data_IF_245011061913
#
_entry.id   IF_245011061913
#
_cell.length_a   1.000
_cell.length_b   1.000
_cell.length_c   1.000
_cell.angle_alpha   90.00
_cell.angle_beta   90.00
_cell.angle_gamma   90.00
#
_symmetry.space_group_name_H-M   'P 1'
#
loop_
_entity.id
_entity.type
_entity.pdbx_description
1 polymer ?
#
# COMPACT_ATOMS: atom_id res chain seq x y z
N UNK A 1 1.93 5.04 -13.88
CA UNK A 1 3.19 4.27 -13.30
C UNK A 1 2.81 3.16 -14.04
N UNK A 2 3.98 2.85 -15.29
CA UNK A 2 3.87 1.32 -15.67
C UNK A 2 4.34 0.43 -14.76
N UNK A 3 3.68 -0.19 -14.38
CA UNK A 3 4.19 -1.62 -13.38
C UNK A 3 4.91 -2.59 -14.41
N UNK A 4 5.78 -3.35 -13.80
CA UNK A 4 6.72 -4.76 -14.37
C UNK A 4 5.37 -5.97 -14.53
N UNK A 5 5.91 -6.59 -16.19
CA UNK A 5 5.08 -7.54 -16.17
C UNK A 5 4.82 -8.95 -15.26
N UNK A 6 5.90 -9.08 -14.23
CA UNK A 6 5.84 -10.09 -13.08
C UNK A 6 5.02 -9.24 -12.04
N UNK A 7 4.83 -8.21 -12.28
CA UNK A 7 3.90 -7.55 -11.03
C UNK A 7 2.54 -7.31 -11.61
N UNK A 8 2.33 -7.20 -12.28
CA UNK A 8 0.92 -6.70 -12.75
C UNK A 8 0.34 -8.15 -12.70
N UNK A 9 0.89 -9.56 -12.88
CA UNK A 9 -0.03 -11.46 -13.33
C UNK A 9 -0.27 -11.02 -11.38
N UNK A 10 1.04 -10.52 -10.07
CA UNK A 10 0.72 -10.73 -8.83
C UNK A 10 -0.28 -9.55 -8.51
N UNK A 11 -0.91 -8.60 -9.15
CA UNK A 11 -2.12 -7.31 -8.71
C UNK A 11 -2.86 -8.29 -9.81
N UNK A 12 -3.08 -8.83 -10.55
CA UNK A 12 -4.51 -9.84 -11.19
C UNK A 12 -4.79 -10.80 -10.17
N UNK A 13 -3.79 -11.55 -9.95
CA UNK A 13 -3.64 -13.05 -8.69
C UNK A 13 -4.45 -12.07 -7.25
N UNK A 14 -3.87 -11.19 -6.95
CA UNK A 14 -4.16 -10.74 -5.68
C UNK A 14 -5.54 -10.12 -5.56
N UNK A 15 -6.03 -9.42 -6.57
CA UNK A 15 -7.70 -8.69 -6.87
C UNK A 15 -8.09 -9.79 -7.05
N UNK A 16 -7.95 -10.92 -8.10
CA UNK A 16 -8.78 -11.93 -8.29
C UNK A 16 -9.22 -12.95 -7.37
N UNK A 17 -7.85 -13.15 -6.57
CA UNK A 17 -8.21 -13.67 -4.86
C UNK A 17 -9.42 -12.81 -3.88
N UNK A 18 -9.11 -11.89 -3.57
CA UNK A 18 -10.05 -10.93 -3.44
C UNK A 18 -11.31 -10.50 -3.63
N UNK A 19 -11.61 -10.57 -5.10
CA UNK A 19 -12.61 -10.90 -6.06
C UNK A 19 -12.89 -11.78 -7.34
N UNK A 20 -13.45 -12.54 -6.82
CA UNK A 20 -13.85 -13.39 -8.26
C UNK A 20 -14.53 -13.05 -9.61
N UNK A 21 -15.18 -11.91 -9.23
CA UNK A 21 -15.88 -11.41 -10.48
C UNK A 21 -14.94 -10.81 -11.69
N UNK A 22 -13.61 -10.29 -10.95
CA UNK A 22 -12.51 -9.60 -12.06
C UNK A 22 -12.48 -10.85 -13.59
N UNK A 23 -12.64 -10.33 -14.71
CA UNK A 23 -12.59 -10.99 -15.27
C UNK A 23 -11.19 -11.28 -15.83
N UNK A 24 -10.22 -11.77 -16.09
CA UNK A 24 -9.01 -12.86 -16.09
C UNK A 24 -9.24 -14.32 -16.93
N UNK A 25 -8.05 -14.89 -17.85
CA UNK A 25 -7.52 -15.51 -17.99
C UNK A 25 -7.22 -16.82 -17.07
N UNK A 26 -7.25 -17.90 -17.26
CA UNK A 26 -7.26 -18.84 -15.97
C UNK A 26 -5.51 -18.54 -15.63
N UNK A 27 -4.68 -18.67 -16.70
CA UNK A 27 -3.08 -19.08 -16.34
C UNK A 27 -2.79 -17.22 -15.67
N UNK A 28 -3.40 -16.68 -16.09
CA UNK A 28 -2.86 -15.36 -15.51
C UNK A 28 -2.92 -15.27 -14.18
N UNK A 29 -3.55 -15.94 -13.52
CA UNK A 29 -3.79 -15.82 -11.99
C UNK A 29 -3.64 -17.78 -11.56
N UNK A 30 -3.29 -18.03 -11.77
CA UNK A 30 -2.82 -19.63 -11.62
C UNK A 30 -1.47 -19.19 -10.36
N UNK A 31 -1.05 -20.00 -9.47
CA UNK A 31 -0.17 -20.11 -8.42
C UNK A 31 0.84 -21.44 -9.04
N UNK A 32 1.86 -20.32 -9.71
CA UNK A 32 3.03 -21.51 -10.65
C UNK A 32 3.52 -22.15 -9.41
N UNK A 33 4.05 -21.52 -8.26
CA UNK A 33 4.42 -22.06 -7.29
C UNK A 33 4.23 -23.53 -6.39
N UNK A 34 2.95 -23.62 -7.00
CA UNK A 34 2.41 -25.23 -6.72
C UNK A 34 2.79 -25.70 -7.58
N UNK A 35 3.05 -25.41 -8.90
CA UNK A 35 2.61 -26.75 -9.79
C UNK A 35 3.97 -27.36 -9.97
N UNK A 36 4.06 -28.40 -10.24
CA UNK A 36 5.60 -28.95 -10.34
C UNK A 36 6.53 -29.07 -12.01
N UNK A 37 8.02 -29.29 -11.45
CA UNK A 37 8.54 -28.79 -12.63
C UNK A 37 8.30 -29.27 -14.06
N UNK A 38 8.14 -30.78 -14.04
CA UNK A 38 7.85 -31.63 -15.45
C UNK A 38 6.32 -30.63 -15.49
N UNK A 39 5.21 -29.81 -14.89
CA UNK A 39 4.37 -29.13 -15.47
C UNK A 39 4.42 -27.93 -16.08
N UNK A 40 5.66 -27.19 -15.55
CA UNK A 40 5.98 -26.27 -16.14
C UNK A 40 6.73 -26.53 -17.14
N UNK A 41 7.62 -27.53 -17.98
CA UNK A 41 7.81 -27.70 -19.38
C UNK A 41 6.93 -28.29 -20.01
N UNK A 42 6.00 -29.14 -19.76
CA UNK A 42 5.03 -29.86 -20.44
C UNK A 42 4.16 -28.57 -20.75
N UNK A 43 3.87 -27.37 -20.14
CA UNK A 43 3.08 -26.50 -20.81
C UNK A 43 4.18 -25.45 -21.69
N UNK A 44 5.45 -25.25 -21.52
CA UNK A 44 6.12 -24.88 -22.11
C UNK A 44 6.34 -24.98 -23.66
N UNK A 45 6.73 -26.35 -23.75
CA UNK A 45 6.79 -27.65 -24.96
C UNK A 45 5.11 -27.24 -25.46
N UNK A 46 3.71 -27.06 -24.74
CA UNK A 46 2.01 -27.32 -25.48
C UNK A 46 2.11 -25.60 -26.56
N UNK A 47 2.73 -24.88 -25.86
CA UNK A 47 3.12 -23.26 -26.16
C UNK A 47 3.80 -23.39 -27.16
N UNK A 48 4.97 -24.19 -27.14
CA UNK A 48 5.98 -24.31 -28.75
C UNK A 48 7.51 -24.27 -28.36
N UNK A 49 7.74 -23.93 -27.08
CA UNK A 49 9.11 -24.31 -26.76
C UNK A 49 9.38 -25.37 -26.27
N UNK A 50 10.60 -26.14 -27.08
CA UNK A 50 10.99 -27.15 -26.58
C UNK A 50 12.06 -27.60 -25.46
N UNK A 51 11.89 -26.88 -24.45
CA UNK A 51 12.84 -26.99 -23.43
C UNK A 51 12.93 -28.00 -22.82
N UNK A 52 14.15 -28.19 -22.20
CA UNK A 52 14.22 -29.38 -20.89
C UNK A 52 14.96 -28.53 -20.03
N UNK A 53 15.06 -29.17 -19.06
CA UNK A 53 15.97 -28.39 -18.01
C UNK A 53 17.76 -28.32 -18.40
N UNK A 54 18.13 -29.27 -19.32
CA UNK A 54 19.43 -28.80 -19.79
C UNK A 54 19.88 -27.68 -20.58
N UNK A 55 18.67 -27.79 -21.56
CA UNK A 55 18.01 -26.57 -22.80
C UNK A 55 17.97 -25.25 -21.97
N UNK A 56 17.11 -25.15 -20.54
CA UNK A 56 17.25 -23.99 -19.94
C UNK A 56 18.22 -23.44 -19.36
N UNK A 57 18.40 -24.79 -18.63
CA UNK A 57 20.04 -24.05 -18.50
C UNK A 57 21.10 -23.60 -19.16
N UNK A 58 21.29 -23.94 -20.28
CA UNK A 58 21.84 -23.59 -21.59
C UNK A 58 21.49 -21.89 -21.66
N UNK A 59 20.10 -22.16 -21.91
CA UNK A 59 19.68 -20.69 -22.65
C UNK A 59 19.51 -19.87 -21.42
N UNK A 60 19.31 -19.70 -20.04
CA UNK A 60 20.08 -19.29 -19.06
C UNK A 60 21.44 -18.61 -18.99
N UNK A 61 22.24 -19.34 -19.13
CA UNK A 61 23.77 -18.74 -19.30
C UNK A 61 23.82 -17.33 -19.67
N UNK A 62 23.11 -17.43 -21.00
CA UNK A 62 23.29 -16.37 -21.89
C UNK A 62 22.22 -14.89 -21.71
N UNK A 63 21.56 -15.20 -20.72
CA UNK A 63 20.32 -13.89 -19.79
C UNK A 63 20.99 -13.40 -18.80
N UNK A 64 20.61 -12.18 -18.53
CA UNK A 64 20.76 -12.00 -17.29
C UNK A 64 19.62 -12.39 -16.24
N UNK A 65 17.99 -11.98 -16.53
CA UNK A 65 17.03 -12.09 -15.61
C UNK A 65 16.31 -12.79 -16.20
N UNK A 66 15.22 -13.22 -16.55
CA UNK A 66 13.77 -14.38 -16.21
C UNK A 66 13.21 -13.45 -17.78
N UNK A 67 13.42 -12.09 -17.86
CA UNK A 67 12.88 -10.82 -18.51
C UNK A 67 13.40 -11.05 -20.09
N UNK A 68 14.95 -11.19 -19.79
CA UNK A 68 15.58 -11.04 -21.14
C UNK A 68 15.87 -12.64 -21.66
N UNK A 69 15.72 -13.75 -20.82
CA UNK A 69 15.35 -15.09 -21.30
C UNK A 69 14.07 -15.39 -21.87
N UNK A 70 13.19 -14.75 -21.75
CA UNK A 70 11.76 -15.04 -21.95
C UNK A 70 12.10 -13.96 -23.84
N UNK A 71 12.15 -13.03 -23.74
CA UNK A 71 12.54 -12.34 -24.76
C UNK A 71 13.73 -12.58 -26.22
N UNK A 72 14.56 -13.48 -25.80
CA UNK A 72 15.53 -14.38 -26.09
C UNK A 72 14.60 -15.37 -26.94
N UNK A 73 14.17 -16.47 -26.08
CA UNK A 73 13.30 -17.52 -26.56
C UNK A 73 12.18 -17.02 -27.26
N UNK A 74 11.42 -16.25 -26.96
CA UNK A 74 10.34 -15.84 -27.59
C UNK A 74 10.20 -14.80 -28.77
N UNK A 75 10.83 -13.72 -28.18
CA UNK A 75 10.27 -12.49 -29.12
C UNK A 75 8.77 -11.65 -28.65
N UNK A 76 8.66 -10.72 -29.10
CA UNK A 76 6.94 -9.82 -29.10
C UNK A 76 6.12 -10.57 -29.22
N UNK A 77 5.70 -12.21 -29.26
CA UNK A 77 4.47 -12.46 -29.32
C UNK A 77 3.39 -12.18 -28.78
N UNK A 78 1.81 -12.21 -28.79
CA UNK A 78 0.63 -12.51 -27.78
C UNK A 78 1.20 -13.55 -26.41
N UNK A 79 1.45 -14.69 -27.33
CA UNK A 79 1.79 -15.88 -26.31
C UNK A 79 2.84 -16.08 -25.17
N UNK A 80 3.74 -14.30 -25.12
CA UNK A 80 5.17 -14.58 -24.69
C UNK A 80 4.64 -14.70 -23.24
N UNK A 81 3.35 -13.68 -22.34
CA UNK A 81 2.80 -13.54 -21.44
C UNK A 81 2.76 -14.40 -20.49
N UNK A 82 2.59 -15.70 -21.29
CA UNK A 82 1.97 -17.07 -20.41
C UNK A 82 3.74 -17.86 -20.11
N UNK A 83 4.37 -17.86 -21.55
CA UNK A 83 5.52 -18.24 -21.29
C UNK A 83 6.85 -17.70 -20.42
N UNK A 84 6.26 -16.47 -20.59
CA UNK A 84 7.25 -15.67 -19.28
C UNK A 84 6.98 -15.98 -17.80
N UNK A 85 5.60 -16.27 -17.79
CA UNK A 85 5.67 -16.91 -16.16
C UNK A 85 5.84 -18.17 -15.82
N UNK A 86 5.74 -19.26 -17.02
CA UNK A 86 6.16 -20.47 -16.59
C UNK A 86 8.06 -20.21 -16.42
N UNK A 87 8.67 -19.51 -17.27
CA UNK A 87 10.60 -19.36 -17.63
C UNK A 87 10.08 -18.62 -15.90
N UNK A 88 9.98 -17.80 -15.70
CA UNK A 88 9.71 -16.96 -14.40
C UNK A 88 9.90 -18.17 -13.34
N UNK A 89 9.30 -18.79 -13.04
CA UNK A 89 9.30 -19.93 -11.96
C UNK A 89 10.06 -20.82 -12.34
N UNK A 90 10.47 -21.75 -14.10
CA UNK A 90 12.02 -22.09 -13.62
C UNK A 90 13.02 -21.81 -13.52
N UNK A 91 13.34 -20.08 -13.57
CA UNK A 91 14.42 -19.38 -13.37
C UNK A 91 14.72 -19.64 -11.65
N UNK A 92 13.11 -18.59 -11.07
CA UNK A 92 13.00 -19.29 -9.53
C UNK A 92 13.33 -20.40 -9.04
N UNK A 93 13.15 -21.57 -9.29
CA UNK A 93 13.53 -22.92 -8.97
C UNK A 93 15.27 -23.30 -9.38
N UNK A 94 15.53 -23.29 -10.74
CA UNK A 94 16.90 -23.98 -10.99
C UNK A 94 18.01 -23.02 -11.22
N UNK A 95 17.77 -21.76 -10.74
CA UNK A 95 18.71 -20.41 -10.74
C UNK A 95 18.70 -19.58 -9.44
N UNK A 96 18.33 -20.65 -8.00
CA UNK A 96 18.11 -19.94 -6.88
C UNK A 96 19.08 -19.01 -6.41
N UNK A 97 20.72 -19.31 -6.94
CA UNK A 97 21.72 -18.00 -6.83
C UNK A 97 21.81 -17.17 -7.57
N UNK A 98 20.68 -17.00 -8.60
CA UNK A 98 20.48 -16.02 -9.22
C UNK A 98 19.73 -14.88 -9.11
N UNK A 99 19.36 -14.59 -7.65
CA UNK A 99 18.48 -13.58 -7.28
C UNK A 99 18.62 -12.08 -8.32
N UNK A 100 16.96 -12.14 -8.78
CA UNK A 100 16.71 -10.48 -9.21
C UNK A 100 16.04 -9.72 -8.59
N UNK A 101 16.20 -8.45 -9.17
CA UNK A 101 15.23 -7.74 -8.15
C UNK A 101 13.41 -7.93 -8.85
N UNK A 102 12.95 -8.42 -10.49
CA UNK A 102 11.76 -9.26 -10.04
C UNK A 102 11.51 -10.36 -9.37
N UNK A 103 12.53 -11.04 -9.08
CA UNK A 103 12.39 -12.05 -8.30
C UNK A 103 12.00 -11.70 -6.72
N UNK A 104 12.88 -10.55 -6.11
CA UNK A 104 13.07 -9.99 -4.80
C UNK A 104 11.38 -9.51 -4.37
N UNK A 105 11.02 -8.83 -5.41
CA UNK A 105 9.81 -8.52 -5.39
C UNK A 105 8.38 -9.20 -5.23
N UNK A 106 9.06 -10.57 -6.55
CA UNK A 106 7.51 -11.28 -6.07
C UNK A 106 7.79 -11.68 -4.81
N UNK A 107 8.55 -12.30 -4.13
CA UNK A 107 8.93 -12.82 -2.93
C UNK A 107 8.27 -11.98 -2.18
N UNK A 108 8.78 -10.31 -1.86
CA UNK A 108 8.38 -9.62 -0.95
C UNK A 108 6.31 -9.44 -1.42
N UNK A 109 5.97 -9.55 -3.10
CA UNK A 109 4.82 -9.04 -2.83
C UNK A 109 3.66 -10.51 -2.10
N UNK A 110 4.49 -11.99 -2.24
CA UNK A 110 3.54 -12.85 -1.57
C UNK A 110 3.86 -12.29 -0.12
N UNK A 111 4.91 -12.21 0.66
CA UNK A 111 5.01 -12.01 1.98
C UNK A 111 4.19 -11.04 2.12
N UNK A 112 4.04 -9.81 2.05
CA UNK A 112 3.08 -8.93 2.30
C UNK A 112 1.45 -9.19 2.23
N UNK A 113 1.48 -9.85 0.64
CA UNK A 113 -0.11 -10.47 0.97
C UNK A 113 -0.56 -12.10 1.75
N UNK A 114 0.49 -12.45 2.73
CA UNK A 114 -0.03 -13.26 3.78
C UNK A 114 0.11 -12.42 5.31
N UNK A 115 0.85 -11.19 4.87
CA UNK A 115 0.41 -10.61 6.36
C UNK A 115 -0.78 -9.98 6.28
N UNK A 116 -1.00 -9.35 4.78
CA UNK A 116 -2.69 -8.75 4.70
C UNK A 116 -3.65 -9.60 5.17
N UNK A 117 -3.22 -11.00 5.19
CA UNK A 117 -4.25 -12.34 5.34
C UNK A 117 -4.29 -12.76 7.05
N UNK A 118 -3.25 -12.19 7.43
CA UNK A 118 -2.78 -12.39 9.13
C UNK A 118 -1.83 -13.32 9.34
N UNK A 119 -1.41 -13.79 8.39
CA UNK A 119 -0.21 -15.14 8.45
C UNK A 119 1.21 -14.14 9.03
N UNK A 120 1.37 -14.44 10.08
CA UNK A 120 2.86 -14.26 10.08
C UNK A 120 4.39 -14.81 10.37
N UNK A 121 4.84 -15.41 9.47
CA UNK A 121 6.00 -16.21 9.31
C UNK A 121 7.44 -15.47 9.93
N UNK A 122 7.75 -14.48 10.03
CA UNK A 122 9.13 -13.42 10.27
C UNK A 122 10.11 -13.58 9.35
N UNK A 123 9.16 -13.97 7.90
CA UNK A 123 10.55 -13.66 6.80
C UNK A 123 9.83 -12.20 6.17
N UNK A 124 8.98 -11.81 6.65
CA UNK A 124 8.64 -10.62 5.97
C UNK A 124 9.47 -9.33 6.64
N UNK A 125 10.12 -9.35 7.88
CA UNK A 125 11.01 -8.40 8.28
C UNK A 125 12.38 -8.66 7.73
N UNK A 126 12.84 -9.92 7.77
CA UNK A 126 14.20 -9.69 6.85
C UNK A 126 14.24 -9.43 5.30
N UNK A 127 12.94 -9.50 4.48
CA UNK A 127 12.34 -8.98 3.31
C UNK A 127 12.67 -7.56 2.96
N UNK A 128 12.20 -6.86 4.48
CA UNK A 128 12.51 -5.31 4.42
C UNK A 128 13.54 -5.06 4.31
N UNK A 129 14.31 -5.67 5.30
CA UNK A 129 15.83 -5.48 6.06
C UNK A 129 16.40 -4.99 4.56
N UNK A 130 16.58 -6.47 3.45
CA UNK A 130 16.88 -6.92 2.78
C UNK A 130 16.81 -5.71 1.40
N UNK A 131 15.49 -5.28 1.66
CA UNK A 131 15.14 -3.86 0.86
C UNK A 131 15.44 -2.88 1.39
N UNK A 132 15.60 -2.23 2.40
CA UNK A 132 16.48 -1.26 2.70
C UNK A 132 17.89 -1.47 2.06
N UNK A 133 18.73 -2.28 2.71
CA UNK A 133 20.32 -2.67 2.22
C UNK A 133 20.15 -2.64 0.04
N UNK A 134 19.45 -3.23 -0.15
CA UNK A 134 18.81 -2.96 -1.26
C UNK A 134 18.94 -1.28 -2.28
N UNK A 135 18.19 -0.69 -1.08
CA UNK A 135 17.85 0.85 -1.63
C UNK A 135 19.16 1.63 -1.24
N UNK A 136 19.76 1.15 -0.14
CA UNK A 136 21.08 1.65 0.01
C UNK A 136 22.11 1.66 -0.58
N UNK A 137 22.19 0.52 -1.09
CA UNK A 137 23.20 0.34 -2.46
C UNK A 137 22.92 0.88 -3.23
N UNK A 138 21.95 1.52 -3.79
CA UNK A 138 21.78 2.67 -5.18
C UNK A 138 22.08 4.05 -4.82
N UNK A 139 21.92 3.97 -3.31
CA UNK A 139 22.03 5.39 -3.15
C UNK A 139 23.69 5.94 -2.94
N UNK A 140 24.20 4.71 -2.10
CA UNK A 140 25.96 4.93 -2.34
C UNK A 140 26.56 5.19 -3.24
N UNK A 141 26.00 4.42 -4.90
CA UNK A 141 26.64 4.92 -5.91
C UNK A 141 26.06 6.05 -6.43
N UNK A 142 25.23 6.89 -5.98
CA UNK A 142 24.97 8.71 -5.92
C UNK A 142 23.62 8.48 -6.63
N UNK A 143 22.98 7.62 -6.55
CA UNK A 143 21.29 7.35 -7.35
C UNK A 143 20.67 8.34 -6.17
N UNK A 144 19.34 8.87 -6.32
CA UNK A 144 18.29 9.82 -5.94
C UNK A 144 17.77 8.66 -4.84
N UNK A 145 17.22 8.38 -3.37
CA UNK A 145 16.50 7.47 -2.64
C UNK A 145 15.21 7.41 -3.24
N UNK A 146 14.58 9.19 -3.51
CA UNK A 146 12.69 8.53 -4.03
C UNK A 146 12.69 8.02 -5.36
N UNK A 147 13.71 8.54 -6.03
CA UNK A 147 14.13 7.15 -7.38
C UNK A 147 14.50 6.28 -6.84
N UNK A 148 14.88 5.23 -6.28
CA UNK A 148 15.16 4.15 -5.80
C UNK A 148 14.10 3.48 -5.84
N UNK A 149 13.43 3.96 -4.59
CA UNK A 149 12.02 3.73 -4.15
C UNK A 149 11.08 3.61 -5.17
N UNK A 150 10.88 4.27 -6.30
CA UNK A 150 10.11 4.65 -7.16
C UNK A 150 10.40 3.20 -8.31
N UNK A 151 11.70 3.15 -8.31
CA UNK A 151 11.98 2.00 -9.15
C UNK A 151 11.89 0.63 -8.97
N UNK A 152 11.83 0.32 -7.24
CA UNK A 152 11.84 -1.01 -6.80
C UNK A 152 10.30 -1.22 -6.74
N UNK A 153 9.44 -0.26 -6.63
CA UNK A 153 7.87 0.10 -6.68
C UNK A 153 7.28 -0.57 -7.77
N UNK A 154 7.96 0.04 -8.50
CA UNK A 154 7.25 -0.40 -10.46
C UNK A 154 7.32 -1.80 -10.29
N UNK A 155 8.07 -2.73 -9.50
CA UNK A 155 8.56 -4.22 -9.44
C UNK A 155 7.31 -4.83 -8.37
N UNK A 156 6.72 -4.11 -7.85
CA UNK A 156 5.59 -4.63 -6.64
C UNK A 156 4.09 -4.37 -7.08
N UNK A 157 3.34 -5.36 -6.86
CA UNK A 157 2.21 -5.37 -7.20
C UNK A 157 1.44 -4.66 -6.05
N UNK A 158 1.96 -4.52 -4.86
CA UNK A 158 1.71 -3.91 -3.50
C UNK A 158 2.15 -2.56 -3.89
N UNK A 159 1.10 -1.27 -2.97
CA UNK A 159 1.82 -0.06 -2.92
C UNK A 159 2.50 -0.50 -1.57
N UNK A 160 3.70 -0.16 -1.89
CA UNK A 160 4.73 -0.33 -0.68
C UNK A 160 4.68 0.63 0.06
N UNK A 161 4.63 1.84 -0.39
CA UNK A 161 4.85 3.34 0.91
C UNK A 161 3.32 3.04 1.30
N UNK A 162 2.50 2.72 0.92
CA UNK A 162 1.02 2.55 1.81
C UNK A 162 0.84 1.28 2.73
N UNK A 163 1.84 0.39 2.38
CA UNK A 163 2.20 -1.05 3.02
C UNK A 163 2.89 -0.76 4.58
N UNK A 164 4.15 0.03 4.08
CA UNK A 164 4.86 0.17 4.89
C UNK A 164 4.44 1.14 5.95
N UNK A 165 3.28 2.47 5.58
CA UNK A 165 2.43 3.00 6.65
C UNK A 165 2.09 2.18 7.75
N UNK A 166 1.22 1.18 6.87
CA UNK A 166 0.05 -0.15 7.81
C UNK A 166 0.77 -0.71 8.41
N UNK A 167 1.95 -1.12 8.05
CA UNK A 167 2.53 -2.18 8.92
C UNK A 167 3.52 -1.54 9.78
N UNK A 168 3.96 -0.06 9.84
CA UNK A 168 4.68 0.34 11.33
C UNK A 168 3.43 0.83 12.02
N UNK A 169 2.00 1.20 11.26
CA UNK A 169 0.87 1.69 12.44
C UNK A 169 0.53 0.49 13.27
N UNK A 170 0.22 -0.91 12.81
CA UNK A 170 0.33 -2.04 13.09
C UNK A 170 1.55 -2.90 14.36
N UNK A 171 2.83 -2.54 13.88
CA UNK A 171 3.66 -2.01 14.94
C UNK A 171 3.48 -1.36 15.89
N UNK A 172 3.28 -0.27 15.91
CA UNK A 172 3.02 0.92 16.90
C UNK A 172 1.55 -0.10 17.93
N UNK A 173 0.52 -0.18 17.50
CA UNK A 173 -0.45 -0.89 17.94
C UNK A 173 -0.20 -2.06 18.54
N UNK A 174 0.55 -2.90 18.10
CA UNK A 174 1.13 -3.91 18.93
C UNK A 174 1.75 -3.75 20.09
N UNK A 175 2.36 -2.41 20.28
CA UNK A 175 3.46 -1.81 21.07
C UNK A 175 5.01 -2.29 20.49
N UNK A 176 5.05 -2.88 19.16
CA UNK A 176 6.74 -2.98 19.21
C UNK A 176 7.11 -1.48 19.12
N UNK A 177 7.48 -0.97 19.92
CA UNK A 177 8.15 0.46 19.51
C UNK A 177 9.44 0.67 18.34
N UNK A 178 10.28 -0.48 19.27
CA UNK A 178 11.94 0.03 18.08
C UNK A 178 11.60 -0.56 17.09
N UNK A 179 10.77 -1.88 16.64
CA UNK A 179 10.61 -2.17 15.64
C UNK A 179 10.42 -0.85 14.44
N UNK A 180 8.80 -0.26 15.09
CA UNK A 180 8.17 1.31 14.49
C UNK A 180 9.21 2.09 13.99
N UNK A 181 9.88 1.93 15.30
CA UNK A 181 11.15 3.54 15.31
C UNK A 181 12.27 3.07 14.32
N UNK A 182 12.56 1.62 14.31
CA UNK A 182 13.88 1.58 13.20
C UNK A 182 13.00 1.88 11.36
N UNK A 183 11.96 1.35 11.20
CA UNK A 183 10.98 1.14 10.20
C UNK A 183 10.53 2.56 9.24
N UNK A 184 10.37 3.13 10.10
CA UNK A 184 10.54 4.67 10.04
C UNK A 184 11.77 5.47 10.26
N UNK A 185 12.73 5.39 10.68
CA UNK A 185 14.70 6.01 10.25
C UNK A 185 14.53 5.12 8.91
N UNK A 186 15.10 4.08 8.92
CA UNK A 186 15.27 3.56 7.55
C UNK A 186 14.50 4.27 6.43
N UNK A 187 13.39 4.29 6.55
CA UNK A 187 12.58 4.42 5.38
C UNK A 187 12.05 5.67 4.68
N UNK A 188 12.65 6.78 5.70
CA UNK A 188 12.01 8.30 5.93
C UNK A 188 12.62 9.05 3.97
N UNK A 189 13.85 8.77 4.57
CA UNK A 189 14.36 9.44 3.13
C UNK A 189 13.71 8.95 1.59
N UNK A 190 13.45 7.63 1.14
CA UNK A 190 12.85 6.96 0.71
C UNK A 190 11.44 7.32 0.01
N UNK A 191 10.52 7.56 1.40
CA UNK A 191 8.94 7.68 0.56
C UNK A 191 8.78 9.05 0.23
N UNK A 192 8.11 9.12 -0.52
CA UNK A 192 7.00 10.48 -1.32
C UNK A 192 6.86 11.43 -0.43
N UNK A 193 6.10 11.20 0.45
CA UNK A 193 5.35 11.98 1.24
C UNK A 193 6.01 11.88 3.07
N UNK A 194 6.74 12.33 3.46
CA UNK A 194 7.55 12.35 4.87
C UNK A 194 6.09 12.75 5.67
N UNK A 195 5.71 13.15 5.61
CA UNK A 195 4.75 13.97 6.56
C UNK A 195 3.82 12.68 7.04
N UNK A 196 3.64 11.56 6.21
CA UNK A 196 2.67 10.68 7.18
C UNK A 196 3.94 9.90 8.15
N UNK A 197 5.18 9.75 7.98
CA UNK A 197 6.12 9.52 9.09
C UNK A 197 6.56 10.14 9.77
N UNK A 198 6.34 11.56 9.58
CA UNK A 198 6.58 12.25 10.80
C UNK A 198 5.25 11.95 12.18
N UNK A 199 4.13 11.83 11.18
CA UNK A 199 3.06 11.32 12.11
C UNK A 199 3.01 10.32 12.76
N UNK A 200 3.55 9.34 12.25
CA UNK A 200 3.44 7.95 12.89
C UNK A 200 4.83 8.08 13.89
N UNK A 201 5.63 8.90 13.84
CA UNK A 201 6.78 9.30 15.14
C UNK A 201 5.75 10.00 16.15
N UNK A 202 5.23 10.93 15.65
CA UNK A 202 3.97 11.70 17.35
C UNK A 202 3.48 10.72 17.36
N UNK A 203 2.40 9.45 16.81
CA UNK A 203 1.74 8.49 17.72
C UNK A 203 2.38 7.68 18.10
N UNK A 204 4.25 7.35 17.87
CA UNK A 204 4.70 6.33 18.99
C UNK A 204 4.84 6.91 20.01
N UNK A 205 5.47 8.38 20.05
CA UNK A 205 5.53 9.22 21.72
C UNK A 205 3.93 9.30 22.46
N UNK A 206 2.80 8.91 21.84
CA UNK A 206 1.41 9.74 21.97
C UNK A 206 1.45 8.98 23.99
N UNK A 207 1.78 7.78 24.27
CA UNK A 207 1.18 7.72 25.71
C UNK A 207 2.51 7.72 26.43
N UNK A 208 3.46 8.28 26.17
CA UNK A 208 4.64 8.79 26.97
C UNK A 208 4.66 10.00 27.44
N UNK A 209 4.54 10.82 26.63
CA UNK A 209 4.41 12.13 25.93
C UNK A 209 3.40 13.27 26.09
N UNK A 210 2.19 12.87 26.42
CA UNK A 210 0.95 13.69 26.24
C UNK A 210 1.22 14.91 25.45
N UNK A 211 2.10 15.84 26.67
CA UNK A 211 2.09 17.25 26.04
C UNK A 211 2.69 17.83 25.08
N UNK A 212 4.19 17.42 24.90
CA UNK A 212 4.91 17.38 23.58
C UNK A 212 4.55 16.73 22.09
N UNK A 213 3.62 15.29 22.62
CA UNK A 213 3.02 15.00 21.67
C UNK A 213 2.17 16.06 20.60
N UNK A 214 1.19 16.96 21.48
CA UNK A 214 0.40 17.70 21.18
C UNK A 214 0.39 18.68 20.13
N UNK A 215 2.00 19.29 20.82
CA UNK A 215 2.84 20.15 20.28
C UNK A 215 3.32 20.21 19.10
N UNK A 216 3.51 18.55 18.79
CA UNK A 216 3.98 17.81 17.58
C UNK A 216 3.20 18.42 16.68
N UNK A 217 1.67 17.38 16.95
CA UNK A 217 0.32 17.18 16.21
C UNK A 217 0.44 18.73 15.54
N UNK A 218 0.49 19.69 16.47
CA UNK A 218 -0.30 20.97 16.14
C UNK A 218 0.62 21.66 14.89
N UNK A 219 2.25 21.53 14.97
CA UNK A 219 3.44 21.78 14.21
C UNK A 219 3.14 21.21 12.72
N UNK A 220 2.74 19.58 13.06
CA UNK A 220 2.72 19.39 11.62
C UNK A 220 1.36 19.73 11.09
N UNK A 221 -0.36 19.57 11.67
CA UNK A 221 -0.91 20.10 11.28
C UNK A 221 -0.93 21.39 10.30
N UNK A 222 0.11 22.32 11.05
CA UNK A 222 0.11 23.60 10.61
C UNK A 222 0.52 23.43 9.35
N UNK A 223 1.61 22.52 8.97
CA UNK A 223 2.41 22.11 7.63
C UNK A 223 1.56 21.40 6.84
N UNK A 224 0.15 20.73 6.71
CA UNK A 224 -0.59 20.13 5.98
C UNK A 224 -1.74 21.12 5.18
N UNK A 225 -1.40 21.49 3.87
CA UNK A 225 -2.43 21.77 2.67
C UNK A 225 -3.66 21.19 2.63
N UNK A 226 -5.10 21.46 3.57
CA UNK A 226 -6.31 20.40 3.30
C UNK A 226 -6.85 19.67 2.12
N UNK A 227 -6.30 20.05 0.60
CA UNK A 227 -6.61 19.46 -0.27
C UNK A 227 -5.41 18.25 -0.28
N UNK A 228 -4.45 18.95 -0.43
CA UNK A 228 -2.79 18.03 -0.95
C UNK A 228 -2.91 16.69 0.47
N UNK A 229 -2.83 16.99 1.77
CA UNK A 229 -3.10 16.06 2.71
C UNK A 229 -4.16 15.45 3.44
N UNK A 230 -5.57 15.58 2.37
CA UNK A 230 -6.34 15.03 2.86
C UNK A 230 -6.92 14.27 3.82
N UNK A 231 -6.13 13.07 3.68
CA UNK A 231 -6.11 11.41 3.67
C UNK A 231 -5.63 11.58 5.01
N UNK A 232 -4.00 12.40 4.96
CA UNK A 232 -3.57 12.41 6.23
C UNK A 232 -4.17 13.26 7.53
N UNK A 233 -4.49 14.38 7.06
CA UNK A 233 -5.45 15.01 8.10
C UNK A 233 -6.92 14.22 8.52
N UNK A 234 -7.70 13.25 8.09
CA UNK A 234 -9.19 12.38 8.35
C UNK A 234 -7.88 11.42 9.20
N UNK A 235 -6.69 10.95 8.81
CA UNK A 235 -6.02 9.42 10.09
C UNK A 235 -5.45 10.62 11.09
N UNK A 236 -5.44 11.66 11.21
CA UNK A 236 -4.82 12.44 12.26
C UNK A 236 -6.19 12.55 13.31
N UNK A 237 -7.25 13.04 12.29
CA UNK A 237 -8.15 13.55 13.06
C UNK A 237 -9.29 12.14 13.81
N UNK A 238 -8.73 11.03 13.16
CA UNK A 238 -8.92 9.59 13.57
C UNK A 238 -8.40 9.57 14.77
N UNK A 239 -6.76 9.77 14.94
CA UNK A 239 -6.17 9.79 16.29
C UNK A 239 -6.12 10.43 17.14
N UNK A 240 -7.32 11.87 17.36
CA UNK A 240 -7.34 13.04 17.73
C UNK A 240 -8.60 12.41 18.79
N UNK A 241 -9.48 11.31 18.30
CA UNK A 241 -10.33 10.64 18.66
C UNK A 241 -10.32 10.08 20.20
N UNK A 242 -9.27 9.13 19.97
CA UNK A 242 -8.55 8.22 21.07
C UNK A 242 -7.88 9.40 21.85
N UNK A 243 -6.91 10.34 21.35
CA UNK A 243 -6.17 11.36 22.36
C UNK A 243 -6.57 12.17 22.82
N UNK A 244 -7.60 13.15 22.73
CA UNK A 244 -8.23 13.80 23.06
C UNK A 244 -7.96 15.42 23.26
N UNK A 245 -7.69 16.32 22.24
CA UNK A 245 -7.43 17.23 21.81
C UNK A 245 -8.80 17.78 20.95
N UNK A 246 -9.37 18.10 22.05
CA UNK A 246 -10.67 18.98 21.00
C UNK A 246 -10.78 20.02 20.07
N UNK A 247 -9.73 20.58 20.54
CA UNK A 247 -9.75 22.19 19.65
C UNK A 247 -8.91 22.18 18.20
N UNK A 248 -7.78 20.72 18.14
CA UNK A 248 -7.48 20.61 17.51
C UNK A 248 -7.82 19.91 16.09
N UNK A 249 -9.04 18.83 16.87
CA UNK A 249 -9.98 17.94 16.08
C UNK A 249 -10.67 19.31 15.09
N UNK A 250 -11.59 20.01 16.02
CA UNK A 250 -12.91 21.05 15.30
C UNK A 250 -11.81 21.89 14.40
N UNK A 251 -10.36 21.88 14.73
CA UNK A 251 -9.48 23.03 13.73
C UNK A 251 -9.52 21.87 11.94
N UNK A 252 -8.91 20.47 12.19
CA UNK A 252 -9.08 19.84 11.17
C UNK A 252 -10.07 19.39 10.34
N UNK A 253 -11.09 19.11 11.47
CA UNK A 253 -12.43 18.77 10.31
C UNK A 253 -13.15 20.28 9.92
N UNK A 254 -13.11 21.42 10.56
CA UNK A 254 -13.14 22.62 9.66
C UNK A 254 -12.27 22.57 8.25
N UNK A 255 -10.83 22.45 8.28
CA UNK A 255 -9.90 22.46 7.09
C UNK A 255 -10.56 21.25 6.01
N UNK A 256 -11.00 20.10 6.40
CA UNK A 256 -11.54 19.03 5.79
C UNK A 256 -13.01 19.26 5.23
N UNK A 257 -13.91 19.83 5.60
CA UNK A 257 -14.90 20.26 5.27
C UNK A 257 -14.88 21.42 3.83
N UNK A 258 -14.00 22.33 4.37
CA UNK A 258 -13.64 23.58 3.48
C UNK A 258 -12.82 22.63 1.74
N UNK A 259 -11.90 21.73 1.84
CA UNK A 259 -11.30 21.03 0.95
C UNK A 259 -12.06 19.77 0.59
N UNK A 260 -12.94 19.25 1.10
CA UNK A 260 -14.17 18.15 0.48
C UNK A 260 -14.91 18.69 -0.79
N UNK A 261 -14.23 17.77 -1.85
CA UNK A 261 -15.35 17.79 -3.24
C UNK A 261 -16.12 17.01 -3.97
N UNK A 262 -15.57 15.69 -2.64
CA UNK A 262 -17.01 14.38 -3.60
C UNK A 262 -17.85 14.53 -2.31
N UNK A 263 -18.86 13.62 -2.27
CA UNK A 263 -19.52 13.33 -1.06
C UNK A 263 -19.16 11.90 -0.66
N UNK A 264 -17.93 10.99 -1.38
CA UNK A 264 -17.53 10.11 -0.85
C UNK A 264 -16.36 10.31 0.56
N UNK A 265 -15.71 12.01 -0.14
CA UNK A 265 -14.65 13.00 0.96
C UNK A 265 -15.79 13.18 2.44
N UNK A 266 -16.98 14.01 1.82
CA UNK A 266 -17.91 14.34 3.05
C UNK A 266 -18.40 13.44 4.20
N UNK A 267 -18.96 11.90 3.16
CA UNK A 267 -19.21 10.87 3.90
C UNK A 267 -17.87 10.21 5.05
N UNK A 268 -16.82 10.26 4.40
CA UNK A 268 -15.60 10.00 5.12
C UNK A 268 -15.41 11.18 6.46
N UNK A 269 -15.33 12.28 6.25
CA UNK A 269 -15.34 13.61 7.79
C UNK A 269 -16.86 13.21 8.47
N UNK A 270 -18.17 13.11 7.88
CA UNK A 270 -19.20 12.47 9.16
C UNK A 270 -18.90 11.29 9.48
N UNK A 271 -18.16 10.15 9.11
CA UNK A 271 -17.79 8.76 9.79
C UNK A 271 -17.01 9.50 10.97
N UNK A 272 -16.03 10.45 10.78
CA UNK A 272 -15.05 10.48 11.92
C UNK A 272 -15.53 11.78 13.03
N UNK A 273 -16.81 12.45 12.53
CA UNK A 273 -17.52 13.04 13.50
C UNK A 273 -18.56 12.23 14.30
N UNK A 274 -19.05 11.18 13.83
CA UNK A 274 -19.83 10.21 14.46
C UNK A 274 -19.10 9.64 15.33
N UNK A 275 -18.07 8.96 15.20
CA UNK A 275 -17.11 8.54 15.91
C UNK A 275 -16.83 9.18 17.24
N UNK A 276 -16.38 10.86 16.63
CA UNK A 276 -16.06 11.40 17.69
C UNK A 276 -17.17 11.88 18.39
N UNK A 277 -18.60 12.25 18.22
CA UNK A 277 -19.63 12.36 18.88
C UNK A 277 -19.88 11.30 19.62
N UNK A 278 -19.97 9.99 19.19
CA UNK A 278 -19.90 8.79 20.13
C UNK A 278 -19.22 8.70 21.30
N UNK A 279 -17.42 8.87 21.09
CA UNK A 279 -16.86 9.17 22.29
C UNK A 279 -17.24 10.23 23.48
N UNK A 280 -17.57 11.51 23.00
CA UNK A 280 -17.92 12.20 24.02
C UNK A 280 -20.00 12.06 24.87
N UNK A 281 -19.80 10.72 24.40
CA UNK A 281 -21.69 10.53 24.85
C UNK A 281 -22.56 11.72 24.30
N UNK A 282 -22.51 12.27 23.21
CA UNK A 282 -23.33 13.08 22.56
C UNK A 282 -24.43 12.69 21.98
N UNK A 283 -24.99 11.58 21.53
CA UNK A 283 -25.93 10.76 21.40
C UNK A 283 -27.04 11.80 20.33
N UNK A 284 -27.30 12.44 20.44
CA UNK A 284 -28.12 13.86 19.81
C UNK A 284 -27.75 14.06 18.60
N UNK A 285 -26.11 14.54 18.78
CA UNK A 285 -25.65 15.16 18.06
C UNK A 285 -25.04 13.97 16.69
N UNK A 286 -24.85 12.67 17.58
CA UNK A 286 -24.52 11.58 16.55
C UNK A 286 -25.51 11.24 15.71
N UNK A 287 -26.95 11.19 16.55
CA UNK A 287 -28.22 10.74 15.86
C UNK A 287 -28.08 11.48 14.43
N UNK A 288 -27.79 12.83 14.60
CA UNK A 288 -28.05 13.71 13.17
C UNK A 288 -26.94 13.38 12.64
N UNK A 289 -25.49 12.82 12.52
CA UNK A 289 -24.50 12.83 11.65
C UNK A 289 -25.10 11.02 10.84
N UNK A 290 -25.71 10.05 12.01
CA UNK A 290 -26.18 8.69 11.29
C UNK A 290 -27.42 9.19 9.87
N UNK A 291 -28.16 10.30 10.29
CA UNK A 291 -29.21 10.63 9.32
C UNK A 291 -28.52 11.06 7.92
N UNK A 292 -27.73 11.81 8.30
CA UNK A 292 -26.75 12.82 6.75
C UNK A 292 -26.19 11.06 6.09
N UNK A 293 -25.23 10.68 7.12
CA UNK A 293 -24.36 9.21 6.25
C UNK A 293 -25.97 8.49 5.75
N UNK A 294 -26.85 7.81 6.44
CA UNK A 294 -28.02 7.03 5.78
C UNK A 294 -28.51 7.71 4.40
N UNK A 295 -28.77 9.11 4.79
CA UNK A 295 -29.09 10.23 3.26
C UNK A 295 -28.36 10.10 2.02
N UNK A 296 -27.24 10.30 2.48
CA UNK A 296 -26.09 10.13 1.09
C UNK A 296 -26.10 8.60 0.51
N UNK A 297 -25.94 7.75 1.60
CA UNK A 297 -26.12 6.25 1.26
C UNK A 297 -26.33 6.20 -0.23
N UNK A 298 -27.39 6.92 -0.99
CA UNK A 298 -28.30 7.00 -2.35
C UNK A 298 -27.50 7.71 -3.34
N UNK A 299 -26.48 8.77 -2.93
CA UNK A 299 -25.42 9.57 -3.78
C UNK A 299 -24.85 8.59 -4.29
N UNK A 300 -24.22 8.93 -5.87
CA UNK A 300 -22.63 8.69 -6.10
C UNK A 300 -21.71 8.83 -5.36
N UNK A 301 -20.76 8.05 -5.12
CA UNK A 301 -19.59 8.50 -4.10
C UNK A 301 -18.30 9.50 -4.56
N UNK A 302 -18.04 9.18 -6.07
CA UNK A 302 -17.69 10.20 -7.06
C UNK A 302 -18.37 11.36 -7.41
N UNK A 303 -19.54 11.47 -7.19
CA UNK A 303 -20.43 12.50 -7.35
C UNK A 303 -19.63 13.88 -6.95
N UNK A 304 -19.81 15.00 -7.55
CA UNK A 304 -19.48 16.20 -7.05
C UNK A 304 -19.81 16.78 -5.69
N UNK A 305 -19.42 17.14 -4.47
CA UNK A 305 -20.30 17.65 -3.26
C UNK A 305 -20.96 19.29 -3.83
N UNK A 306 -22.16 19.54 -3.82
CA UNK A 306 -22.89 20.60 -3.77
C UNK A 306 -22.28 21.68 -2.76
N UNK A 307 -22.01 22.94 -2.77
CA UNK A 307 -21.16 23.68 -1.85
C UNK A 307 -22.38 24.23 -1.27
N UNK A 308 -23.45 24.77 -1.92
CA UNK A 308 -24.65 25.03 -1.21
C UNK A 308 -25.69 24.07 -0.57
N UNK A 309 -24.76 22.49 0.01
CA UNK A 309 -25.46 21.44 0.21
C UNK A 309 -26.02 21.58 2.18
N UNK A 310 -27.50 21.91 2.10
CA UNK A 310 -27.57 21.98 3.75
C UNK A 310 -26.86 21.22 4.88
N UNK A 311 -26.35 19.87 4.49
CA UNK A 311 -26.02 19.30 5.28
C UNK A 311 -24.11 20.14 5.68
N UNK A 312 -23.64 20.73 4.86
CA UNK A 312 -22.39 21.32 5.42
C UNK A 312 -22.64 22.26 6.04
N UNK A 313 -23.73 23.65 6.01
CA UNK A 313 -24.10 24.23 7.26
C UNK A 313 -24.64 23.42 8.32
N UNK A 314 -25.17 22.82 8.25
CA UNK A 314 -25.69 21.84 9.69
C UNK A 314 -24.47 21.16 10.44
N UNK A 315 -23.25 20.65 9.74
CA UNK A 315 -22.59 20.00 10.22
C UNK A 315 -21.29 21.28 10.61
N UNK A 316 -21.45 22.56 10.12
CA UNK A 316 -20.61 23.00 10.66
C UNK A 316 -21.32 24.13 12.40
N UNK A 317 -22.61 23.67 12.05
CA UNK A 317 -22.94 24.72 13.51
C UNK A 317 -23.08 23.73 14.96
N UNK A 318 -22.69 21.76 13.98
CA UNK A 318 -22.61 21.16 15.34
C UNK A 318 -21.16 21.26 15.79
N UNK A 319 -19.87 21.93 14.83
CA UNK A 319 -18.58 22.34 15.61
C UNK A 319 -18.22 23.13 16.21
N UNK A 320 -19.69 24.41 16.25
CA UNK A 320 -19.77 25.61 16.76
C UNK A 320 -19.91 25.13 18.87
N UNK A 321 -21.27 24.52 18.59
CA UNK A 321 -21.57 24.11 19.59
C UNK A 321 -21.06 22.94 20.44
#
# INVERSE_FOLDING_TARGET
MQVCEKALYNLLRFNWLKDRSVSVLPWQVEDYREQREEELFGRLKALGLLLDEERFLAAAKEAKDPEELADRLWGKKEERAQAYLLLFELWRRLLSERQTLSLFCDELDQHISLYERGIKDGSLEELLSSLEDLLDSYVDKGEDPKKCFRMVSCHLAYNLERFLYEYIRDLIASKDETGASEWIDGFYDYISNPKWFDFLRIHLFAEVERHDTAVHLQRLVESLKARQDFDLLLEIARFLISFGQDPLFRQILSSLLEAAETDEEFNEILSRMLDYFCRLDQDEKGRVIEEMIRRRSCKEPQGKLDAEDPDLERLRNLLQG
#
